data_IF_616942255050
#
_entry.id   IF_616942255050
#
_cell.length_a   1.000
_cell.length_b   1.000
_cell.length_c   1.000
_cell.angle_alpha   90.00
_cell.angle_beta   90.00
_cell.angle_gamma   90.00
#
_symmetry.space_group_name_H-M   'P 1'
#
loop_
_entity.id
_entity.type
_entity.pdbx_description
1 polymer ?
#
# COMPACT_ATOMS: atom_id res chain seq x y z
N UNK A 1 -12.59 13.25 -0.42
CA UNK A 1 -12.10 12.08 0.49
C UNK A 1 -11.21 11.19 -0.96
N UNK A 2 -9.75 11.31 -0.73
CA UNK A 2 -8.68 10.79 -2.06
C UNK A 2 -8.79 9.63 -1.38
N UNK A 3 -9.35 8.75 -2.48
CA UNK A 3 -9.13 6.91 -2.61
C UNK A 3 -8.33 6.84 -4.20
N UNK A 4 -7.60 5.73 -4.13
CA UNK A 4 -7.01 5.13 -5.54
C UNK A 4 -7.37 4.15 -5.56
N UNK A 5 -8.40 3.95 -5.92
CA UNK A 5 -8.59 2.42 -6.39
C UNK A 5 -7.83 1.36 -6.73
N UNK A 6 -7.89 0.22 -7.13
CA UNK A 6 -6.54 -0.76 -7.63
C UNK A 6 -7.24 -0.86 -8.77
N UNK A 7 -7.96 -0.55 -9.30
CA UNK A 7 -8.21 -0.68 -11.00
C UNK A 7 -7.62 0.77 -11.53
N UNK A 8 -7.53 1.94 -10.72
CA UNK A 8 -6.51 3.09 -10.98
C UNK A 8 -5.40 2.84 -11.05
N UNK A 9 -4.62 1.67 -10.41
CA UNK A 9 -3.58 1.88 -9.84
C UNK A 9 -3.08 0.81 -11.05
N UNK A 10 -3.89 -0.47 -11.57
CA UNK A 10 -3.74 -1.11 -12.66
C UNK A 10 -3.70 -0.46 -14.12
N UNK A 11 -4.90 0.73 -13.93
CA UNK A 11 -4.82 1.57 -15.36
C UNK A 11 -3.35 2.25 -15.26
N UNK A 12 -2.78 3.13 -14.49
CA UNK A 12 -1.72 4.02 -13.82
C UNK A 12 -0.62 2.71 -14.54
N UNK A 13 -0.42 1.86 -14.43
CA UNK A 13 0.35 0.71 -14.42
C UNK A 13 0.64 0.36 -15.68
N UNK A 14 -1.01 0.64 -16.59
CA UNK A 14 -1.06 -0.10 -17.75
C UNK A 14 -0.64 0.93 -18.80
N UNK A 15 -0.32 2.24 -18.38
CA UNK A 15 -0.39 3.56 -18.96
C UNK A 15 0.43 4.67 -19.42
N UNK A 16 1.26 4.10 -18.07
CA UNK A 16 2.41 4.60 -17.81
C UNK A 16 3.75 4.11 -18.27
N UNK A 17 4.79 4.15 -19.08
CA UNK A 17 5.99 3.66 -18.93
C UNK A 17 6.67 3.28 -18.08
N UNK A 18 7.06 4.09 -17.03
CA UNK A 18 7.85 4.42 -15.80
C UNK A 18 7.22 3.07 -14.96
N UNK A 19 5.74 2.42 -14.83
CA UNK A 19 5.15 1.74 -13.85
C UNK A 19 4.99 0.30 -14.51
N UNK A 20 5.12 0.35 -16.03
CA UNK A 20 4.83 -1.32 -16.85
C UNK A 20 5.56 -2.49 -16.00
N UNK A 21 6.59 -2.46 -15.41
CA UNK A 21 7.14 -3.14 -14.95
C UNK A 21 6.83 -3.47 -13.22
N UNK A 22 6.91 -2.20 -12.53
CA UNK A 22 6.38 -2.36 -11.52
C UNK A 22 4.85 -3.08 -10.95
N UNK A 23 5.30 -3.24 -9.19
CA UNK A 23 4.28 -3.91 -8.13
C UNK A 23 2.88 -3.10 -8.36
N UNK A 24 1.95 -3.23 -7.38
CA UNK A 24 0.75 -2.35 -7.65
C UNK A 24 1.06 -2.00 -5.92
N UNK A 25 1.87 -2.45 -5.05
CA UNK A 25 2.45 -1.30 -4.10
C UNK A 25 3.52 -0.12 -4.34
N UNK A 26 4.22 -0.71 -4.95
CA UNK A 26 5.17 0.35 -5.64
C UNK A 26 4.25 1.79 -6.31
N UNK A 27 3.53 1.40 -7.17
CA UNK A 27 2.46 2.17 -7.91
C UNK A 27 1.76 3.07 -7.02
N UNK A 28 1.54 2.55 -6.12
CA UNK A 28 0.36 2.92 -5.06
C UNK A 28 1.33 3.85 -3.87
N UNK A 29 2.24 3.69 -3.51
CA UNK A 29 3.46 4.89 -2.88
C UNK A 29 4.16 5.69 -4.00
N UNK A 30 4.69 5.55 -4.63
CA UNK A 30 5.18 6.54 -6.24
C UNK A 30 3.56 7.82 -6.13
N UNK A 31 2.42 7.20 -6.56
CA UNK A 31 1.72 8.34 -6.69
C UNK A 31 1.12 9.33 -5.66
N UNK A 32 1.05 8.95 -4.25
CA UNK A 32 0.86 9.06 -2.66
C UNK A 32 1.93 10.32 -2.80
N UNK A 33 3.02 9.81 -3.40
CA UNK A 33 4.23 10.80 -3.07
C UNK A 33 3.99 11.87 -4.31
N UNK A 34 3.83 11.28 -4.97
CA UNK A 34 3.77 12.57 -6.23
C UNK A 34 2.18 13.30 -5.99
N UNK A 35 1.35 13.20 -5.39
CA UNK A 35 0.05 13.98 -4.93
C UNK A 35 0.96 14.84 -4.09
N UNK A 36 1.63 14.29 -2.80
CA UNK A 36 1.79 15.10 -2.17
C UNK A 36 3.21 16.11 -2.81
N UNK A 37 3.72 16.13 -3.74
CA UNK A 37 4.51 17.01 -4.25
C UNK A 37 4.04 17.89 -5.04
N UNK A 38 2.97 17.56 -5.47
CA UNK A 38 1.78 18.33 -6.51
C UNK A 38 0.91 19.76 -5.64
N UNK A 39 0.92 19.14 -4.40
CA UNK A 39 -0.17 19.46 -3.54
C UNK A 39 0.31 19.19 -1.86
N UNK A 40 1.12 19.75 -1.01
CA UNK A 40 1.59 19.83 0.15
C UNK A 40 0.29 19.87 0.86
N UNK A 41 0.47 18.38 1.25
CA UNK A 41 -0.90 18.26 2.03
C UNK A 41 -0.43 18.42 3.78
N UNK A 42 -1.11 19.32 4.54
CA UNK A 42 -0.94 19.51 6.29
C UNK A 42 -0.64 17.91 6.68
N UNK A 43 -1.58 17.24 6.61
CA UNK A 43 -1.52 16.33 7.21
C UNK A 43 -1.71 14.91 6.51
N UNK A 44 -0.79 14.63 5.74
CA UNK A 44 -0.15 13.77 4.80
C UNK A 44 -0.59 12.20 5.55
N UNK A 45 0.07 12.16 6.40
CA UNK A 45 0.20 10.65 7.28
C UNK A 45 -1.32 10.57 7.80
N UNK A 46 -1.94 11.13 7.55
CA UNK A 46 -3.88 10.52 7.81
C UNK A 46 -4.29 10.36 6.50
N UNK A 47 -3.97 11.12 5.43
CA UNK A 47 -4.45 10.66 3.83
C UNK A 47 -4.09 9.47 3.95
N UNK A 48 -2.71 8.82 3.83
CA UNK A 48 -2.19 7.63 3.46
C UNK A 48 -2.74 6.90 4.11
N UNK A 49 -3.09 6.76 5.59
CA UNK A 49 -3.87 5.64 6.59
C UNK A 49 -5.13 5.38 5.69
N UNK A 50 -5.92 6.30 5.69
CA UNK A 50 -7.24 6.96 4.80
C UNK A 50 -7.51 6.03 3.78
N UNK A 51 -6.45 6.06 3.10
CA UNK A 51 -6.58 5.56 1.56
C UNK A 51 -6.00 4.13 1.50
N UNK A 52 -4.92 4.35 2.61
CA UNK A 52 -4.69 2.58 2.61
C UNK A 52 -5.40 1.56 3.57
N UNK A 53 -6.61 2.13 4.90
CA UNK A 53 -7.91 1.76 4.88
C UNK A 53 -8.74 1.17 4.06
N UNK A 54 -8.78 1.81 2.79
CA UNK A 54 -9.53 1.15 2.16
C UNK A 54 -9.48 0.07 1.37
N UNK A 55 -8.21 -0.51 1.08
CA UNK A 55 -7.62 -2.14 0.66
C UNK A 55 -8.02 -2.89 1.81
N UNK A 56 -7.98 -4.12 1.34
CA UNK A 56 -8.04 -4.98 2.52
C UNK A 56 -6.60 -5.20 3.24
N UNK A 57 -7.21 -4.62 4.81
CA UNK A 57 -6.07 -4.70 5.00
C UNK A 57 -6.33 -5.51 6.73
N UNK A 58 -4.91 -5.14 7.62
CA UNK A 58 -5.20 -5.49 9.19
C UNK A 58 -4.62 -4.36 9.46
N UNK A 59 -5.05 -4.32 11.19
CA UNK A 59 -4.17 -3.54 11.46
C UNK A 59 -4.07 -4.04 12.71
N UNK A 60 -2.81 -3.39 13.41
CA UNK A 60 -2.32 -4.31 14.96
C UNK A 60 -1.50 -3.14 15.61
N UNK A 61 -1.99 -2.99 16.02
CA UNK A 61 -1.86 -1.73 17.23
C UNK A 61 -0.93 -0.52 16.62
N UNK A 62 -0.08 -0.04 16.20
CA UNK A 62 0.63 0.90 15.16
C UNK A 62 1.36 0.68 14.06
N UNK A 63 0.71 -0.38 13.03
CA UNK A 63 1.65 -1.19 12.02
C UNK A 63 -0.04 -1.23 11.18
N UNK A 64 0.38 -1.49 9.93
CA UNK A 64 -0.87 -1.07 9.20
C UNK A 64 -0.26 -2.27 7.80
N UNK A 65 -0.87 -3.49 7.65
CA UNK A 65 -0.46 -4.11 6.15
C UNK A 65 -1.63 -4.05 5.16
N UNK A 66 -1.07 -3.70 4.40
CA UNK A 66 -1.94 -3.72 2.82
C UNK A 66 -2.02 -4.64 1.64
N UNK A 67 -2.65 -5.62 1.49
CA UNK A 67 -2.54 -6.62 0.71
C UNK A 67 -3.69 -6.28 -0.98
N UNK A 68 -2.50 -6.31 -1.80
CA UNK A 68 -3.19 -5.99 -3.49
C UNK A 68 -3.09 -7.31 -4.38
N UNK A 69 -3.97 -7.03 -5.20
CA UNK A 69 -4.23 -8.98 -5.54
C UNK A 69 -2.41 -8.48 -6.73
N UNK A 70 -1.94 -8.33 -7.02
CA UNK A 70 -1.13 -8.96 -7.60
C UNK A 70 0.39 -9.69 -7.06
N UNK A 71 -0.29 -9.63 -5.82
CA UNK A 71 0.64 -10.52 -5.01
C UNK A 71 1.91 -9.79 -3.99
N UNK A 72 1.32 -8.52 -4.23
CA UNK A 72 2.47 -7.03 -3.56
C UNK A 72 1.54 -7.06 -2.44
N UNK A 73 2.58 -6.25 -1.45
CA UNK A 73 2.10 -6.08 0.65
C UNK A 73 2.81 -5.20 0.12
N UNK A 74 2.26 -4.10 1.42
CA UNK A 74 2.89 -2.94 1.94
C UNK A 74 2.36 -2.91 3.07
N UNK A 75 3.78 -2.62 3.92
CA UNK A 75 3.87 -2.37 5.50
C UNK A 75 3.58 -1.37 5.94
N UNK A 76 2.67 -0.97 6.21
CA UNK A 76 2.98 0.91 7.02
C UNK A 76 2.93 0.62 8.38
N UNK A 77 4.30 1.81 9.46
CA UNK A 77 4.58 1.79 10.36
C UNK A 77 3.92 3.50 10.98
N UNK A 78 2.85 3.33 11.34
CA UNK A 78 2.97 5.28 11.64
C UNK A 78 3.26 5.33 12.75
N UNK A 79 3.80 6.16 12.83
CA UNK A 79 5.40 7.48 14.24
C UNK A 79 4.62 8.74 14.26
N UNK A 80 4.75 9.06 15.35
CA UNK A 80 4.11 10.30 15.90
C UNK A 80 4.44 11.38 14.78
N UNK A 81 5.56 11.38 14.08
CA UNK A 81 5.79 12.68 13.06
C UNK A 81 6.06 11.81 11.96
N UNK A 82 5.15 11.03 11.46
CA UNK A 82 5.04 10.19 10.01
C UNK A 82 5.01 9.33 10.10
N UNK A 83 5.39 8.65 9.10
CA UNK A 83 4.88 6.68 8.46
C UNK A 83 6.56 6.11 8.03
N UNK A 84 6.75 4.72 8.50
CA UNK A 84 7.61 4.03 7.89
C UNK A 84 6.71 3.40 6.86
N UNK A 85 7.63 3.06 5.60
CA UNK A 85 6.80 1.86 4.69
C UNK A 85 7.71 0.93 3.94
N UNK A 86 7.24 -0.34 3.92
CA UNK A 86 8.35 -1.67 3.82
C UNK A 86 7.18 -2.20 2.54
N UNK A 87 8.10 -2.34 1.47
CA UNK A 87 7.49 -2.96 0.42
C UNK A 87 7.93 -4.13 0.37
N UNK A 88 7.08 -5.64 0.33
CA UNK A 88 7.22 -6.97 0.42
C UNK A 88 6.29 -7.48 -0.88
N UNK A 89 7.38 -8.43 -1.36
CA UNK A 89 6.85 -9.22 -2.74
C UNK A 89 6.52 -10.60 -2.48
N UNK A 90 5.64 -11.43 -3.75
CA UNK A 90 5.11 -13.02 -3.13
C UNK A 90 6.68 -13.58 -3.10
N UNK A 91 7.45 -13.53 -3.60
CA UNK A 91 8.86 -14.21 -4.04
C UNK A 91 9.38 -13.56 -2.61
N UNK A 92 9.42 -12.89 -1.82
CA UNK A 92 10.49 -12.93 -0.88
C UNK A 92 9.36 -12.68 0.77
N UNK A 93 8.26 -13.64 0.75
CA UNK A 93 8.06 -13.94 1.68
C UNK A 93 8.14 -15.51 1.47
N UNK A 94 9.07 -15.15 2.21
CA UNK A 94 9.91 -16.96 2.47
C UNK A 94 8.93 -17.45 3.92
N UNK A 95 7.44 -18.08 3.66
CA UNK A 95 7.16 -19.04 4.50
C UNK A 95 7.36 -18.33 6.37
N UNK A 96 7.03 -17.21 6.60
CA UNK A 96 6.88 -16.68 8.06
C UNK A 96 5.51 -16.61 8.78
N UNK A 97 4.87 -17.64 8.00
CA UNK A 97 3.58 -17.77 9.06
C UNK A 97 3.46 -17.84 10.22
N UNK A 98 3.71 -17.04 11.10
CA UNK A 98 3.49 -17.12 12.55
C UNK A 98 2.37 -17.37 13.19
N UNK A 99 2.36 -18.41 14.33
CA UNK A 99 0.72 -19.07 14.56
C UNK A 99 0.20 -18.27 14.46
N UNK A 100 -1.32 -18.26 13.60
CA UNK A 100 -2.41 -17.61 13.50
C UNK A 100 -3.49 -18.74 12.63
N UNK A 101 -4.75 -18.09 12.49
CA UNK A 101 -5.24 -19.40 11.60
C UNK A 101 -5.97 -17.73 10.30
N UNK A 102 -5.16 -18.43 9.32
CA UNK A 102 -5.50 -17.97 8.45
C UNK A 102 -6.41 -18.47 7.15
N UNK A 103 -7.70 -17.47 7.39
CA UNK A 103 -9.12 -18.04 6.44
C UNK A 103 -9.00 -17.17 4.83
N UNK A 104 -8.63 -18.05 4.21
CA UNK A 104 -8.64 -17.11 2.65
C UNK A 104 -10.13 -17.80 2.48
N UNK A 105 -10.81 -16.92 1.88
CA UNK A 105 -12.69 -17.32 1.40
C UNK A 105 -12.35 -17.21 -0.47
N UNK A 106 -11.87 -18.31 -1.00
CA UNK A 106 -12.33 -18.30 -2.58
C UNK A 106 -13.69 -18.30 -2.56
#
# INVERSE_FOLDING_TARGET
>A
MFYISEEELKFKKDTNPEYLNEKLCHVFMNELSKLNETYPIDDFTSIVKKSAQFYLNRTYLDDMVVFFEDGSLLKFKFLSNGFECEEHYDSEISTAFYYSRYSIRV
#
